data_IF_719085208654
#
_entry.id   IF_719085208654
#
_cell.length_a   1.000
_cell.length_b   1.000
_cell.length_c   1.000
_cell.angle_alpha   90.00
_cell.angle_beta   90.00
_cell.angle_gamma   90.00
#
_symmetry.space_group_name_H-M   'P 1'
#
loop_
_entity.id
_entity.type
_entity.pdbx_description
1 polymer ?
#
# COMPACT_ATOMS: atom_id res chain seq x y z
N UNK A 1 -9.70 -8.73 -9.09
CA UNK A 1 -10.45 -8.13 -7.99
C UNK A 1 -9.78 -7.21 -7.61
N UNK A 2 -10.64 -6.20 -7.58
CA UNK A 2 -10.23 -4.57 -6.76
C UNK A 2 -9.57 -4.29 -5.72
N UNK A 3 -8.99 -3.74 -5.12
CA UNK A 3 -8.86 -3.32 -4.23
C UNK A 3 -9.74 -2.73 -3.36
N UNK A 4 -9.63 -3.34 -1.69
CA UNK A 4 -10.95 -2.32 -0.90
C UNK A 4 -10.38 -0.75 -0.68
N UNK A 5 -11.33 -0.04 -0.15
CA UNK A 5 -10.67 0.89 0.12
C UNK A 5 -9.66 1.22 0.70
N UNK A 6 -9.32 0.65 2.15
CA UNK A 6 -8.46 0.55 2.89
C UNK A 6 -7.52 0.05 2.62
N UNK A 7 -7.15 -0.92 1.75
CA UNK A 7 -6.17 -1.31 0.32
C UNK A 7 -5.74 -0.02 0.03
N UNK A 8 -6.40 0.41 -0.87
CA UNK A 8 -6.09 1.86 -1.69
C UNK A 8 -5.00 2.88 -0.72
N UNK A 9 -5.55 3.19 0.51
CA UNK A 9 -5.29 3.95 1.50
C UNK A 9 -3.71 3.59 2.06
N UNK A 10 -3.29 2.37 2.36
CA UNK A 10 -2.35 1.46 2.56
C UNK A 10 -1.58 1.72 1.00
N UNK A 11 -1.99 1.29 0.51
CA UNK A 11 -0.98 1.35 -0.82
C UNK A 11 -0.48 2.34 -1.29
N UNK A 12 -1.05 3.69 -0.93
CA UNK A 12 -0.85 4.86 -1.54
C UNK A 12 0.16 5.69 -0.41
N UNK A 13 -0.05 5.09 0.80
CA UNK A 13 1.17 5.71 2.00
C UNK A 13 2.30 4.69 1.85
N UNK A 14 2.09 3.19 1.15
CA UNK A 14 3.37 2.47 0.45
C UNK A 14 4.19 3.62 -0.20
N UNK A 15 3.77 3.86 -1.30
CA UNK A 15 4.53 5.05 -2.19
C UNK A 15 5.34 5.77 -1.90
N UNK A 16 4.82 6.64 -0.92
CA UNK A 16 6.07 7.30 0.06
C UNK A 16 7.01 6.92 0.51
N UNK A 17 6.89 5.57 0.60
CA UNK A 17 8.49 4.52 1.53
C UNK A 17 8.36 4.39 2.52
N UNK A 18 7.09 4.70 3.37
CA UNK A 18 6.61 4.51 4.28
C UNK A 18 7.10 3.41 4.94
N UNK A 19 7.36 2.94 6.64
CA UNK A 19 7.71 1.96 7.13
C UNK A 19 6.40 1.40 7.45
N UNK A 20 6.38 -0.10 8.08
CA UNK A 20 4.95 -0.56 8.61
C UNK A 20 5.09 0.12 9.94
N UNK A 21 5.28 0.25 10.54
CA UNK A 21 5.37 0.99 11.67
C UNK A 21 5.04 2.55 11.18
N UNK A 22 5.77 3.46 10.83
CA UNK A 22 4.72 4.91 10.38
C UNK A 22 3.29 4.26 9.99
N UNK A 23 3.13 3.81 8.75
CA UNK A 23 1.53 3.10 8.25
C UNK A 23 1.04 2.81 9.28
N UNK A 24 1.48 2.36 10.25
CA UNK A 24 0.68 1.45 11.80
C UNK A 24 -0.02 2.93 12.46
N UNK A 25 0.63 3.60 12.66
CA UNK A 25 0.60 5.37 13.12
C UNK A 25 -0.41 6.13 12.63
N UNK A 26 0.02 6.03 11.22
CA UNK A 26 -1.09 7.22 10.25
C UNK A 26 -2.52 6.51 10.16
N UNK A 27 -2.63 5.01 10.16
CA UNK A 27 -3.51 4.79 9.70
C UNK A 27 -4.32 4.31 11.17
N UNK A 28 -4.29 4.63 11.93
CA UNK A 28 -4.50 4.22 13.27
C UNK A 28 -4.66 2.38 13.55
N UNK A 29 -3.78 1.30 13.02
CA UNK A 29 -3.80 0.23 13.26
C UNK A 29 -2.22 -1.05 13.62
N UNK A 30 -2.65 -1.70 13.67
CA UNK A 30 -1.37 -2.36 14.42
C UNK A 30 -0.52 -2.87 13.04
N UNK A 31 0.75 -3.09 13.30
CA UNK A 31 1.54 -3.34 11.89
C UNK A 31 1.41 -4.25 11.74
N UNK A 32 0.85 -5.78 12.26
CA UNK A 32 0.20 -6.91 12.05
C UNK A 32 -0.77 -6.78 11.02
N UNK A 33 -1.82 -6.02 10.97
CA UNK A 33 -2.63 -5.21 10.19
C UNK A 33 -2.35 -4.91 8.55
N UNK A 34 -1.15 -3.92 9.22
CA UNK A 34 -0.83 -3.18 7.77
C UNK A 34 -0.04 -4.57 6.91
N UNK A 35 0.50 -5.09 7.58
CA UNK A 35 1.72 -6.88 6.77
C UNK A 35 0.33 -7.47 6.31
N UNK A 36 -0.96 -7.59 6.80
CA UNK A 36 -2.11 -8.20 6.22
C UNK A 36 -2.59 -7.43 4.71
N UNK A 37 -2.98 -6.30 5.17
CA UNK A 37 -3.37 -5.68 4.16
C UNK A 37 -1.99 -5.53 3.24
N UNK A 38 -1.18 -5.50 3.46
CA UNK A 38 0.53 -5.30 2.34
C UNK A 38 0.03 -6.52 1.00
N UNK A 39 0.36 -7.61 2.20
CA UNK A 39 0.18 -9.23 1.84
C UNK A 39 -1.21 -9.26 0.77
N UNK A 40 -2.26 -9.06 0.78
CA UNK A 40 -3.64 -8.53 0.05
C UNK A 40 -3.59 -8.03 -1.45
N UNK A 41 -3.00 -6.81 -0.94
CA UNK A 41 -2.36 -5.79 -1.75
C UNK A 41 -1.32 -6.71 -2.94
N UNK A 42 -0.06 -7.33 -2.46
CA UNK A 42 0.59 -7.44 -3.48
C UNK A 42 0.06 -9.05 -4.08
N UNK A 43 -0.94 -9.48 -3.56
CA UNK A 43 -1.86 -10.83 -4.54
C UNK A 43 -2.20 -10.21 -5.25
N UNK A 44 -2.98 -9.41 -4.97
CA UNK A 44 -4.43 -8.69 -5.64
C UNK A 44 -3.77 -7.47 -7.18
N UNK A 45 -2.31 -6.94 -7.36
CA UNK A 45 -1.62 -6.18 -8.07
C UNK A 45 -0.60 -7.17 -8.81
N UNK A 46 -0.74 -8.49 -8.54
CA UNK A 46 0.31 -9.53 -8.66
C UNK A 46 1.91 -9.18 -8.94
N UNK A 47 1.99 -8.73 -7.07
CA UNK A 47 3.38 -8.07 -6.85
C UNK A 47 4.08 -8.88 -6.24
N UNK A 48 5.13 -9.00 -6.37
CA UNK A 48 6.29 -10.20 -6.15
C UNK A 48 6.77 -9.69 -5.04
N UNK A 49 7.12 -8.09 -4.40
CA UNK A 49 7.81 -7.60 -3.34
C UNK A 49 7.00 -6.09 -3.09
N UNK A 50 6.99 -5.73 -1.94
CA UNK A 50 6.69 -4.98 -1.16
C UNK A 50 7.18 -3.45 -1.37
N UNK A 51 8.66 -3.64 -2.50
CA UNK A 51 8.85 -2.49 -3.30
C UNK A 51 7.66 -2.12 -4.64
N UNK A 52 7.77 -3.34 -5.36
CA UNK A 52 7.36 -3.34 -6.60
C UNK A 52 5.57 -3.28 -6.24
N UNK A 53 5.10 -3.34 -5.27
CA UNK A 53 3.14 -2.97 -5.00
C UNK A 53 3.71 -1.33 -4.72
N UNK A 54 4.55 -0.63 -3.74
CA UNK A 54 5.37 0.74 -3.97
C UNK A 54 5.32 1.83 -5.21
N UNK A 55 5.98 0.95 -6.15
CA UNK A 55 6.16 1.36 -7.37
C UNK A 55 4.96 1.30 -8.35
N UNK A 56 4.18 0.62 -8.04
CA UNK A 56 2.91 0.35 -8.80
C UNK A 56 1.68 1.85 -8.13
N UNK A 57 1.64 1.65 -6.88
CA UNK A 57 1.19 3.32 -6.06
C UNK A 57 1.74 4.10 -6.40
N UNK A 58 2.93 4.00 -6.55
CA UNK A 58 3.23 5.73 -6.81
C UNK A 58 3.15 5.90 -8.69
N UNK A 59 3.27 5.07 -9.60
CA UNK A 59 2.32 5.22 -10.41
C UNK A 59 0.95 5.88 -10.77
N UNK A 60 0.43 5.17 -10.34
CA UNK A 60 -1.39 5.18 -10.41
C UNK A 60 -1.22 6.94 -9.30
N UNK A 61 -0.42 7.40 -8.69
CA UNK A 61 -0.27 8.76 -8.09
C UNK A 61 0.16 9.95 -8.91
N UNK A 62 1.27 9.50 -9.45
CA UNK A 62 1.36 10.32 -10.42
C UNK A 62 0.66 10.87 -11.86
N UNK A 63 0.04 9.84 -12.30
CA UNK A 63 -0.65 9.42 -13.40
C UNK A 63 -1.86 10.71 -12.63
N UNK A 64 -2.28 10.53 -11.89
CA UNK A 64 -3.85 11.37 -10.97
C UNK A 64 -3.45 12.83 -10.75
N UNK A 65 -1.99 13.37 -10.88
CA UNK A 65 -1.61 14.30 -10.92
C UNK A 65 -1.13 15.06 -12.04
N UNK A 66 -1.10 16.43 -12.90
CA UNK A 66 -0.87 16.99 -13.93
C UNK A 66 0.32 17.41 -13.63
#
# INVERSE_FOLDING_TARGET
MSLTRRECEVLLRLSEGLTNAHLARTLMISERTVRAHTANIMRKLGAESKLQAALIGYQYRSSLLP
#
